data_IF_088926696387
#
_entry.id   IF_088926696387
#
_cell.length_a   1.000
_cell.length_b   1.000
_cell.length_c   1.000
_cell.angle_alpha   90.00
_cell.angle_beta   90.00
_cell.angle_gamma   90.00
#
_symmetry.space_group_name_H-M   'P 1'
#
loop_
_entity.id
_entity.type
_entity.pdbx_description
1 polymer ?
#
# COMPACT_ATOMS: atom_id res chain seq x y z
N UNK A 1 -15.80 -9.40 34.17
CA UNK A 1 -14.75 -10.34 33.74
C UNK A 1 -14.60 -9.99 32.06
N UNK A 2 -13.86 -8.80 32.00
CA UNK A 2 -13.48 -8.81 30.37
C UNK A 2 -12.52 -9.53 30.17
N UNK A 3 -12.55 -9.58 29.16
CA UNK A 3 -11.76 -10.75 28.27
C UNK A 3 -10.72 -9.84 27.64
N UNK A 4 -9.61 -10.14 27.74
CA UNK A 4 -8.52 -9.07 27.16
C UNK A 4 -8.23 -10.54 25.51
N UNK A 5 -9.06 -9.98 24.62
CA UNK A 5 -8.46 -10.69 23.29
C UNK A 5 -6.95 -10.22 22.95
N UNK A 6 -6.06 -11.31 22.87
CA UNK A 6 -4.81 -10.91 22.72
C UNK A 6 -4.58 -10.87 21.13
N UNK A 7 -3.88 -9.67 20.55
CA UNK A 7 -4.34 -10.04 18.68
C UNK A 7 -2.84 -10.96 18.72
N UNK A 8 -3.22 -12.05 18.06
CA UNK A 8 -1.93 -12.67 17.25
C UNK A 8 -1.44 -12.01 16.04
N UNK A 9 -0.06 -11.92 15.63
CA UNK A 9 -0.06 -11.30 14.51
C UNK A 9 0.98 -12.32 14.01
N UNK A 10 0.70 -12.56 12.83
CA UNK A 10 1.85 -13.34 11.78
C UNK A 10 2.79 -12.56 11.79
N UNK A 11 3.93 -13.04 11.82
CA UNK A 11 5.39 -12.98 10.50
C UNK A 11 5.63 -13.42 9.67
N UNK A 12 6.00 -12.60 8.29
CA UNK A 12 5.68 -13.53 6.99
C UNK A 12 7.28 -13.17 6.67
N UNK A 13 7.99 -13.90 6.35
CA UNK A 13 9.44 -13.72 5.72
C UNK A 13 9.29 -13.85 4.30
N UNK A 14 9.52 -12.86 3.75
CA UNK A 14 9.89 -12.46 2.04
C UNK A 14 11.24 -13.49 1.61
N UNK A 15 11.44 -13.96 0.48
CA UNK A 15 12.62 -14.33 -0.43
C UNK A 15 13.62 -12.82 -0.41
N UNK A 16 14.90 -12.81 0.01
CA UNK A 16 15.32 -11.63 -0.62
C UNK A 16 15.59 -11.40 -2.32
N UNK A 17 15.24 -9.89 -2.43
CA UNK A 17 15.19 -9.16 -3.79
C UNK A 17 13.80 -9.71 -4.41
N UNK A 18 12.73 -10.34 -3.81
CA UNK A 18 11.25 -10.76 -4.59
C UNK A 18 10.51 -9.40 -3.81
N UNK A 19 10.53 -8.57 -4.57
CA UNK A 19 9.43 -7.53 -4.37
C UNK A 19 8.16 -7.68 -5.52
N UNK A 20 7.62 -8.68 -5.88
CA UNK A 20 6.85 -8.93 -6.46
C UNK A 20 5.71 -9.86 -5.38
N UNK A 21 6.44 -9.81 -4.01
CA UNK A 21 6.17 -10.72 -3.46
C UNK A 21 4.82 -9.46 -2.63
N UNK A 22 5.89 -8.68 -2.48
CA UNK A 22 5.06 -7.40 -1.13
C UNK A 22 3.85 -6.67 -2.09
N UNK A 23 2.95 -6.87 -1.40
CA UNK A 23 1.35 -6.32 -1.34
C UNK A 23 1.81 -4.54 -1.62
N UNK A 24 2.86 -3.81 -0.59
CA UNK A 24 3.15 -2.26 -0.67
C UNK A 24 3.81 -1.96 -2.11
N UNK A 25 4.51 -2.66 -2.77
CA UNK A 25 4.88 -2.60 -4.44
C UNK A 25 3.42 -1.67 -5.18
N UNK A 26 2.62 -3.10 -5.38
CA UNK A 26 1.32 -2.27 -5.85
C UNK A 26 0.84 -1.06 -5.61
N UNK A 27 0.52 -0.55 -4.45
CA UNK A 27 0.08 0.63 -4.16
C UNK A 27 0.99 1.61 -4.33
N UNK A 28 2.42 1.49 -4.18
CA UNK A 28 3.67 2.05 -4.59
C UNK A 28 3.60 2.46 -5.67
N UNK A 29 3.19 1.04 -7.13
CA UNK A 29 3.31 1.71 -8.23
C UNK A 29 2.20 2.31 -8.53
N UNK A 30 1.03 2.32 -7.97
CA UNK A 30 -0.21 2.87 -8.30
C UNK A 30 -0.31 4.75 -7.84
N UNK A 31 0.47 4.70 -6.26
CA UNK A 31 0.80 6.30 -6.44
C UNK A 31 2.02 7.00 -7.48
N UNK A 32 2.70 5.97 -7.63
CA UNK A 32 4.26 6.73 -9.10
C UNK A 32 3.44 7.08 -10.17
N UNK A 33 2.27 6.21 -10.68
CA UNK A 33 1.66 6.32 -11.60
C UNK A 33 0.69 8.02 -11.68
N UNK A 34 0.23 7.39 -10.78
CA UNK A 34 -0.90 8.43 -10.67
C UNK A 34 -0.95 9.61 -10.14
N UNK A 35 0.21 10.00 -9.22
CA UNK A 35 0.32 11.00 -9.02
C UNK A 35 2.01 11.71 -9.48
N UNK A 36 3.30 10.95 -9.52
CA UNK A 36 4.48 11.44 -9.82
C UNK A 36 4.64 11.41 -11.02
N UNK A 37 3.94 10.54 -11.49
CA UNK A 37 4.11 10.62 -13.47
C UNK A 37 3.06 11.68 -14.13
N UNK A 38 2.09 11.51 -13.50
CA UNK A 38 1.03 12.91 -13.98
C UNK A 38 2.27 14.69 -14.03
N UNK A 39 2.43 14.60 -12.96
CA UNK A 39 3.21 15.86 -13.06
C UNK A 39 3.71 15.69 -11.96
N UNK A 40 5.48 16.79 -11.87
CA UNK A 40 6.57 17.08 -11.58
C UNK A 40 6.18 17.61 -10.46
N UNK A 41 6.28 17.28 -9.03
CA UNK A 41 6.12 18.26 -7.70
C UNK A 41 7.28 19.18 -8.17
N UNK A 42 7.08 20.77 -7.62
CA UNK A 42 8.05 21.74 -7.41
C UNK A 42 9.07 21.55 -6.15
N UNK A 43 8.60 20.67 -5.13
CA UNK A 43 9.27 21.11 -4.43
C UNK A 43 8.67 20.24 -3.15
N UNK A 44 9.78 19.60 -1.97
CA UNK A 44 9.15 18.86 -1.31
C UNK A 44 7.98 18.93 -0.42
N UNK A 45 7.21 20.04 -0.04
CA UNK A 45 5.82 20.22 0.15
C UNK A 45 4.50 20.03 -0.10
N UNK A 46 4.79 19.82 -1.91
CA UNK A 46 4.36 20.10 -3.06
C UNK A 46 4.28 18.33 -3.46
N UNK A 47 5.33 18.11 -2.89
CA UNK A 47 5.56 16.38 -3.31
C UNK A 47 4.71 15.70 -2.12
N UNK A 48 4.93 16.25 -0.53
CA UNK A 48 3.92 15.39 0.57
C UNK A 48 2.72 15.42 0.37
N UNK A 49 2.45 16.82 0.22
CA UNK A 49 1.00 17.26 -0.10
C UNK A 49 0.26 16.23 -1.19
N UNK A 50 0.88 16.30 -2.31
CA UNK A 50 0.01 15.15 -3.07
C UNK A 50 0.13 13.10 -2.90
N UNK A 51 1.16 12.84 -2.52
CA UNK A 51 1.12 11.54 -1.59
C UNK A 51 -0.03 11.61 -0.85
N UNK A 52 0.09 12.50 0.41
CA UNK A 52 -0.94 12.86 1.28
C UNK A 52 -2.27 12.37 0.78
N UNK A 53 -2.95 13.40 -0.30
CA UNK A 53 -3.88 13.67 -0.63
C UNK A 53 -3.90 12.12 -1.17
N UNK A 54 -3.38 11.88 -2.42
CA UNK A 54 -3.88 10.13 -2.98
C UNK A 54 -3.71 9.47 -1.86
N UNK A 55 -2.64 9.09 -0.58
CA UNK A 55 -3.01 8.12 -0.01
C UNK A 55 -4.55 7.95 1.03
N UNK A 56 -5.24 9.24 1.11
CA UNK A 56 -6.48 9.75 2.15
C UNK A 56 -7.22 9.12 0.81
N UNK A 57 -7.13 9.51 -0.37
CA UNK A 57 -8.29 9.04 -1.21
C UNK A 57 -8.35 7.81 -1.74
N UNK A 58 -7.25 6.79 -1.89
CA UNK A 58 -7.28 5.58 -1.95
C UNK A 58 -7.65 4.55 -0.13
N UNK A 59 -7.49 4.97 0.56
CA UNK A 59 -8.08 4.60 2.04
C UNK A 59 -9.14 4.28 2.08
N UNK A 60 -10.16 5.28 1.31
CA UNK A 60 -11.37 5.48 1.29
C UNK A 60 -11.69 4.63 0.30
N UNK A 61 -11.54 3.82 -0.66
CA UNK A 61 -11.35 3.35 -1.64
C UNK A 61 -11.29 1.72 -1.35
N UNK A 62 -11.69 1.14 -1.10
CA UNK A 62 -11.86 -0.23 -0.17
C UNK A 62 -11.51 -1.14 -1.43
N UNK A 63 -12.67 -0.76 -2.45
CA UNK A 63 -12.56 -1.83 -3.34
C UNK A 63 -10.65 -1.74 -4.19
N UNK A 64 -10.70 -0.54 -4.71
CA UNK A 64 -9.17 -0.33 -4.76
C UNK A 64 -8.31 -1.21 -3.72
N UNK A 65 -8.15 -0.92 -2.55
CA UNK A 65 -7.46 -1.42 -1.41
C UNK A 65 -7.29 -3.38 -1.80
N UNK A 66 -8.78 -3.81 -2.22
CA UNK A 66 -8.81 -5.19 -2.08
C UNK A 66 -8.32 -5.39 -3.04
N UNK A 67 -8.34 -4.64 -4.61
CA UNK A 67 -7.07 -5.07 -5.93
C UNK A 67 -6.20 -5.21 -5.64
N UNK A 68 -5.18 -4.68 -4.29
CA UNK A 68 -3.65 -5.05 -4.54
C UNK A 68 -3.79 -6.28 -3.82
N UNK A 69 -4.35 -7.02 -3.17
CA UNK A 69 -4.23 -8.31 -2.56
C UNK A 69 -4.65 -9.45 -3.94
N UNK A 70 -5.10 -9.15 -4.83
CA UNK A 70 -5.64 -10.41 -5.63
C UNK A 70 -4.86 -10.66 -6.46
N UNK A 71 -3.57 -9.63 -6.61
CA UNK A 71 -2.76 -10.03 -7.60
C UNK A 71 -1.98 -11.63 -6.84
N UNK A 72 -1.83 -12.70 -8.08
CA UNK A 72 -1.46 -13.82 -7.76
C UNK A 72 -0.08 -14.57 -6.83
N UNK A 73 0.78 -13.63 -6.46
CA UNK A 73 2.49 -13.23 -6.01
C UNK A 73 2.12 -12.75 -4.56
N UNK A 74 0.58 -12.01 -4.21
CA UNK A 74 0.85 -11.58 -2.95
C UNK A 74 -0.49 -12.13 -1.90
N UNK A 75 -1.20 -13.38 -3.26
CA UNK A 75 -2.46 -13.61 -2.24
C UNK A 75 -2.11 -14.27 -0.80
N UNK A 76 -1.00 -14.50 -0.12
CA UNK A 76 -0.60 -14.63 1.34
C UNK A 76 -0.68 -13.86 2.16
N UNK A 77 -1.19 -12.60 1.64
CA UNK A 77 -1.19 -11.19 2.91
C UNK A 77 -2.68 -10.82 2.59
N UNK A 78 -3.43 -11.53 1.82
CA UNK A 78 -5.07 -11.47 1.74
C UNK A 78 -5.75 -11.86 2.81
#
# INVERSE_FOLDING_TARGET
MVRRKQRKNRIIFLPPYSPELNAQEYVNQDLKTNVIGKKRPINKAQMKMNVEEFMNNRKNDRKQVQKYFHVSHVQYAA
#
